data_IF_732217852824
#
_entry.id   IF_732217852824
#
_cell.length_a   1.000
_cell.length_b   1.000
_cell.length_c   1.000
_cell.angle_alpha   90.00
_cell.angle_beta   90.00
_cell.angle_gamma   90.00
#
_symmetry.space_group_name_H-M   'P 1'
#
loop_
_entity.id
_entity.type
_entity.pdbx_description
1 polymer ?
#
# COMPACT_ATOMS: atom_id res chain seq x y z
N UNK A 1 -15.10 -16.67 7.77
CA UNK A 1 -14.80 -15.01 8.02
C UNK A 1 -14.01 -15.03 8.98
N UNK A 2 -12.81 -14.40 8.76
CA UNK A 2 -11.89 -14.18 9.82
C UNK A 2 -12.07 -12.60 10.36
N UNK A 3 -11.91 -11.89 11.62
CA UNK A 3 -11.56 -11.18 12.48
C UNK A 3 -10.10 -10.38 11.58
N UNK A 4 -10.25 -8.97 11.41
CA UNK A 4 -9.64 -8.41 10.76
C UNK A 4 -8.35 -8.14 11.91
N UNK A 5 -7.18 -8.63 11.40
CA UNK A 5 -5.99 -8.61 12.00
C UNK A 5 -5.12 -7.29 11.52
N UNK A 6 -4.83 -6.85 12.88
CA UNK A 6 -4.21 -5.11 12.44
C UNK A 6 -2.59 -5.26 12.47
N UNK A 7 -2.33 -6.31 11.77
CA UNK A 7 -0.92 -6.96 11.83
C UNK A 7 -0.52 -5.98 10.24
N UNK A 8 0.83 -6.09 10.51
CA UNK A 8 1.55 -5.01 8.79
C UNK A 8 2.92 -6.12 8.50
N UNK A 9 2.77 -7.43 8.87
CA UNK A 9 3.74 -8.20 8.33
C UNK A 9 3.09 -9.56 8.00
N UNK A 10 3.68 -10.03 6.99
CA UNK A 10 3.23 -11.75 6.62
C UNK A 10 3.98 -12.38 7.67
N UNK A 11 3.19 -13.58 8.28
CA UNK A 11 3.49 -14.62 8.89
C UNK A 11 4.17 -15.45 7.11
N UNK A 12 3.73 -16.01 6.39
CA UNK A 12 4.18 -16.86 5.65
C UNK A 12 5.07 -16.07 4.65
N UNK A 13 6.11 -16.76 3.88
CA UNK A 13 7.06 -16.27 3.19
C UNK A 13 6.47 -16.60 1.59
N UNK A 14 5.26 -17.06 1.59
CA UNK A 14 4.73 -16.78 -0.40
C UNK A 14 3.39 -15.28 -0.64
N UNK A 15 2.31 -16.23 0.08
CA UNK A 15 1.52 -15.38 0.17
C UNK A 15 -0.19 -15.77 1.29
N UNK A 16 -0.67 -14.58 1.58
CA UNK A 16 -1.89 -14.39 2.63
C UNK A 16 -2.93 -13.84 1.72
N UNK A 17 -3.95 -14.99 2.12
CA UNK A 17 -5.47 -14.34 1.58
C UNK A 17 -6.45 -14.29 2.58
N UNK A 18 -7.52 -12.93 2.89
CA UNK A 18 -7.98 -13.27 3.70
C UNK A 18 -9.55 -12.55 3.23
N UNK A 19 -10.73 -13.16 3.83
CA UNK A 19 -11.90 -12.59 3.71
C UNK A 19 -12.43 -11.82 4.96
N UNK A 20 -12.62 -10.85 4.89
CA UNK A 20 -13.08 -10.02 5.99
C UNK A 20 -14.32 -9.36 5.93
N UNK A 21 -15.01 -9.51 6.78
CA UNK A 21 -16.49 -9.21 7.06
C UNK A 21 -16.94 -8.21 8.31
N UNK A 22 -16.65 -6.90 8.69
CA UNK A 22 -17.06 -6.32 9.85
C UNK A 22 -18.11 -5.49 9.87
N UNK A 23 -18.93 -5.70 10.88
CA UNK A 23 -19.88 -5.08 11.35
C UNK A 23 -19.15 -3.65 11.91
N UNK A 24 -18.36 -3.31 12.69
CA UNK A 24 -17.54 -2.99 13.23
C UNK A 24 -16.11 -1.81 13.81
N UNK A 25 -15.79 -1.21 12.33
CA UNK A 25 -14.57 -1.22 11.73
C UNK A 25 -14.04 -0.08 12.22
N UNK A 26 -12.50 0.06 13.20
CA UNK A 26 -12.02 1.29 13.68
C UNK A 26 -11.42 2.33 13.13
N UNK A 27 -10.79 1.65 12.29
CA UNK A 27 -10.05 2.00 11.05
C UNK A 27 -8.57 1.89 11.39
N UNK A 28 -7.39 1.59 10.26
CA UNK A 28 -6.40 1.75 10.22
C UNK A 28 -5.74 2.71 9.69
N UNK A 29 -4.45 3.05 10.75
CA UNK A 29 -4.01 4.45 10.55
C UNK A 29 -3.20 4.37 9.53
N UNK A 30 -2.73 5.48 8.90
CA UNK A 30 -1.98 5.31 7.41
C UNK A 30 -0.62 4.58 7.79
N UNK A 31 -0.18 4.04 6.92
CA UNK A 31 0.54 2.52 6.87
C UNK A 31 1.35 2.50 5.71
N UNK A 32 2.25 1.89 5.61
CA UNK A 32 2.92 1.13 4.44
C UNK A 32 3.21 -0.84 5.19
N UNK A 33 3.55 -1.53 4.27
CA UNK A 33 4.04 -2.96 4.51
C UNK A 33 5.29 -3.70 3.62
N UNK A 34 5.55 -4.24 3.71
CA UNK A 34 7.01 -4.57 2.68
C UNK A 34 6.53 -5.81 1.79
N UNK A 35 5.50 -5.99 1.25
CA UNK A 35 4.58 -6.97 0.34
C UNK A 35 3.28 -6.27 -0.65
N UNK A 36 3.41 -7.21 -1.28
CA UNK A 36 2.34 -6.42 -2.43
C UNK A 36 0.62 -6.64 -1.80
N UNK A 37 -0.15 -5.61 -2.24
CA UNK A 37 -1.45 -5.74 -1.71
C UNK A 37 -2.32 -5.63 -2.82
N UNK A 38 -3.45 -6.55 -3.00
CA UNK A 38 -4.71 -6.70 -3.69
C UNK A 38 -5.77 -6.61 -2.92
N UNK A 39 -6.24 -5.49 -3.00
CA UNK A 39 -7.63 -5.57 -1.85
C UNK A 39 -8.42 -5.49 -2.88
N UNK A 40 -9.73 -6.10 -2.67
CA UNK A 40 -10.89 -6.13 -3.82
C UNK A 40 -12.15 -5.95 -2.46
N UNK A 41 -12.51 -5.12 -2.93
CA UNK A 41 -13.90 -4.52 -2.47
C UNK A 41 -15.25 -4.95 -3.07
N UNK A 42 -16.26 -5.26 -1.87
CA UNK A 42 -17.21 -6.76 -1.91
C UNK A 42 -18.65 -5.67 -1.54
N UNK A 43 -18.57 -4.50 0.13
CA UNK A 43 -19.52 -4.01 -0.12
C UNK A 43 -18.81 -2.96 1.05
N UNK A 44 -19.98 -1.81 1.77
CA UNK A 44 -19.47 -0.81 2.77
C UNK A 44 -19.66 0.43 1.82
N UNK A 45 -19.17 1.61 2.92
CA UNK A 45 -19.22 3.22 2.52
C UNK A 45 -17.31 3.14 2.94
N UNK A 46 -16.69 2.99 1.98
CA UNK A 46 -15.33 3.29 2.12
C UNK A 46 -14.46 4.30 1.40
N UNK A 47 -13.62 5.35 1.70
CA UNK A 47 -12.82 6.33 1.05
C UNK A 47 -11.64 5.08 1.09
N UNK A 48 -10.75 5.06 -0.10
CA UNK A 48 -9.34 4.50 0.22
C UNK A 48 -7.91 5.59 -0.14
N UNK A 49 -7.47 5.99 1.09
CA UNK A 49 -5.95 6.72 0.38
C UNK A 49 -5.18 5.78 0.08
N UNK A 50 -4.42 6.12 -1.17
CA UNK A 50 -3.17 5.76 -1.25
C UNK A 50 -2.38 7.07 -1.82
N UNK A 51 -0.82 7.21 -0.86
CA UNK A 51 -0.27 8.10 -1.61
C UNK A 51 -0.48 9.69 -1.81
N UNK A 52 -2.04 9.58 -0.55
CA UNK A 52 -1.85 10.89 -1.20
C UNK A 52 -4.11 11.44 -2.15
N UNK A 53 -3.45 10.12 -2.76
CA UNK A 53 -5.01 9.86 -3.59
C UNK A 53 -6.42 9.21 -3.06
N UNK A 54 -7.27 9.77 -2.67
CA UNK A 54 -8.67 9.40 -2.37
C UNK A 54 -9.29 8.39 -3.59
N UNK A 55 -10.04 7.75 -2.94
CA UNK A 55 -10.68 6.89 -3.86
C UNK A 55 -11.67 6.89 -3.41
N UNK A 56 -13.30 7.04 -3.90
CA UNK A 56 -14.19 6.21 -3.28
C UNK A 56 -14.60 5.16 -3.88
N UNK A 57 -15.14 4.00 -3.34
CA UNK A 57 -15.00 2.75 -3.34
C UNK A 57 -16.13 2.24 -3.62
N UNK A 58 -16.25 1.50 -4.85
CA UNK A 58 -17.69 1.27 -5.51
C UNK A 58 -17.28 -0.51 -5.32
N UNK A 59 -18.52 -1.84 -5.17
CA UNK A 59 -18.57 -2.66 -5.35
C UNK A 59 -18.18 -3.42 -6.37
N UNK A 60 -17.15 -4.62 -5.88
CA UNK A 60 -15.79 -4.84 -7.34
C UNK A 60 -14.64 -3.93 -7.71
N UNK A 61 -14.66 -3.08 -7.01
CA UNK A 61 -13.04 -2.16 -7.35
C UNK A 61 -11.94 -2.65 -6.76
N UNK A 62 -11.02 -2.65 -7.24
CA UNK A 62 -9.91 -3.42 -6.83
C UNK A 62 -8.66 -2.60 -6.68
N UNK A 63 -7.91 -2.68 -5.47
CA UNK A 63 -7.32 -1.87 -5.39
C UNK A 63 -5.41 -2.76 -5.53
N UNK A 64 -4.57 -2.18 -6.19
CA UNK A 64 -3.43 -2.69 -6.73
C UNK A 64 -2.21 -1.93 -5.82
N UNK A 65 -1.45 -2.09 -4.73
CA UNK A 65 -0.63 -1.03 -3.72
C UNK A 65 0.66 -1.96 -3.80
N UNK A 66 1.76 -0.93 -3.89
CA UNK A 66 2.71 -1.25 -4.09
C UNK A 66 3.66 -1.15 -2.46
N UNK A 67 4.41 -2.14 -2.18
CA UNK A 67 5.35 -2.19 -0.80
C UNK A 67 5.78 -0.64 -0.34
N UNK A 68 5.54 0.16 -1.05
CA UNK A 68 6.53 1.38 -0.51
C UNK A 68 5.38 2.43 -0.56
N UNK A 69 3.97 2.06 -0.58
CA UNK A 69 2.75 3.04 -0.89
C UNK A 69 2.42 3.35 0.62
N UNK A 70 2.20 4.44 1.08
CA UNK A 70 1.55 4.72 1.92
C UNK A 70 0.26 4.82 1.79
N UNK A 71 -1.27 4.11 2.61
CA UNK A 71 -1.97 3.72 2.33
C UNK A 71 -3.06 3.69 3.50
N UNK A 72 -4.29 4.09 3.03
CA UNK A 72 -5.48 3.99 4.67
C UNK A 72 -6.77 3.21 4.08
N UNK A 73 -7.40 2.77 4.18
CA UNK A 73 -9.02 2.67 4.31
C UNK A 73 -9.65 3.37 5.27
N UNK A 74 -10.54 4.16 4.62
CA UNK A 74 -11.23 5.44 5.98
C UNK A 74 -12.72 5.15 5.90
N UNK A 75 -13.15 4.91 6.58
CA UNK A 75 -14.35 4.38 6.80
C UNK A 75 -15.71 5.58 7.86
N UNK A 76 -16.70 5.53 7.39
CA UNK A 76 -17.68 6.28 8.00
C UNK A 76 -18.17 5.97 9.26
N UNK A 77 -18.01 6.55 10.41
CA UNK A 77 -18.82 5.98 12.03
C UNK A 77 -20.11 5.61 11.98
N UNK A 78 -20.88 5.35 10.87
CA UNK A 78 -21.99 4.52 11.09
C UNK A 78 -21.93 3.74 9.90
N UNK A 79 -20.89 2.50 9.78
CA UNK A 79 -21.21 1.70 8.75
C UNK A 79 -21.49 0.82 9.53
N UNK A 80 -22.67 0.17 8.74
CA UNK A 80 -23.13 -1.89 9.60
C UNK A 80 -22.80 -2.83 8.73
N UNK A 81 -21.43 -3.11 7.45
CA UNK A 81 -21.14 -3.92 6.87
C UNK A 81 -19.82 -3.61 5.54
N UNK A 82 -18.92 -3.88 6.16
CA UNK A 82 -17.83 -3.47 5.80
C UNK A 82 -16.81 -4.70 5.05
N UNK A 83 -17.26 -5.44 3.53
CA UNK A 83 -16.65 -6.68 3.51
C UNK A 83 -15.71 -6.00 2.40
N UNK A 84 -14.92 -7.22 2.32
CA UNK A 84 -13.26 -7.20 1.38
C UNK A 84 -12.61 -8.38 1.12
N UNK A 85 -11.97 -8.51 0.24
CA UNK A 85 -10.78 -10.09 0.34
C UNK A 85 -9.67 -8.89 0.11
N UNK A 86 -8.28 -9.44 0.63
CA UNK A 86 -7.25 -8.60 1.29
C UNK A 86 -6.25 -10.00 0.85
N UNK A 87 -5.62 -9.75 -0.30
CA UNK A 87 -4.28 -10.88 -0.71
C UNK A 87 -2.77 -10.07 -0.72
N UNK A 88 -2.42 -10.71 0.23
CA UNK A 88 -1.01 -10.15 0.39
C UNK A 88 0.04 -11.20 -0.28
N UNK A 89 1.11 -10.39 -0.97
CA UNK A 89 2.49 -11.38 -1.55
C UNK A 89 3.22 -10.69 -1.62
N UNK A 90 4.53 -11.85 -1.02
CA UNK A 90 5.76 -11.65 -0.57
C UNK A 90 6.46 -11.14 -1.77
N UNK A 91 7.48 -10.58 -1.57
CA UNK A 91 7.78 -9.42 -2.58
C UNK A 91 8.61 -10.55 -3.59
N UNK A 92 9.64 -11.60 -3.25
CA UNK A 92 11.06 -12.55 -3.30
C UNK A 92 9.81 -13.70 -3.90
N UNK A 93 8.66 -14.06 -3.54
CA UNK A 93 8.04 -15.20 -4.19
C UNK A 93 7.16 -14.23 -5.47
N UNK A 94 6.79 -13.37 -5.27
CA UNK A 94 6.25 -12.40 -6.73
C UNK A 94 7.21 -12.96 -7.72
N UNK A 95 8.57 -12.68 -7.41
CA UNK A 95 9.64 -12.21 -8.40
C UNK A 95 10.00 -13.92 -8.93
N UNK A 96 9.62 -15.08 -8.01
CA UNK A 96 9.93 -15.98 -8.11
C UNK A 96 8.85 -16.86 -9.26
N UNK A 97 8.21 -16.16 -9.47
CA UNK A 97 6.52 -16.66 -10.45
C UNK A 97 6.79 -15.97 -11.35
N UNK A 98 7.49 -15.02 -11.97
CA UNK A 98 7.67 -14.00 -12.85
C UNK A 98 8.42 -14.97 -13.82
N UNK A 99 8.27 -15.05 -15.42
CA UNK A 99 9.57 -15.48 -16.22
C UNK A 99 10.12 -14.45 -16.88
N UNK A 100 10.98 -14.83 -17.56
CA UNK A 100 11.93 -13.86 -18.33
C UNK A 100 10.96 -13.00 -18.96
N UNK A 101 10.00 -13.16 -20.07
CA UNK A 101 9.60 -12.03 -20.75
C UNK A 101 8.34 -11.63 -20.02
N UNK A 102 7.90 -11.97 -18.72
CA UNK A 102 6.61 -11.03 -18.57
C UNK A 102 6.79 -11.15 -16.66
N UNK A 103 6.49 -9.84 -16.19
CA UNK A 103 7.11 -9.37 -14.93
C UNK A 103 5.74 -9.64 -14.30
N UNK A 104 5.26 -10.55 -13.54
CA UNK A 104 4.21 -10.12 -12.47
C UNK A 104 3.80 -9.29 -11.80
N UNK A 105 5.03 -8.48 -11.38
CA UNK A 105 5.31 -7.30 -10.28
C UNK A 105 4.53 -5.71 -11.57
N UNK A 106 4.49 -5.82 -12.22
CA UNK A 106 4.11 -4.41 -13.63
C UNK A 106 3.03 -3.90 -13.24
N UNK A 107 1.82 -4.82 -12.77
CA UNK A 107 0.65 -4.21 -12.42
C UNK A 107 0.69 -2.96 -10.89
N UNK A 108 2.01 -3.47 -10.66
CA UNK A 108 1.88 -2.81 -9.15
C UNK A 108 2.86 -1.68 -9.49
N UNK A 109 3.63 -1.40 -10.62
CA UNK A 109 4.82 -0.23 -11.07
C UNK A 109 4.13 0.79 -10.89
N UNK A 110 4.03 1.89 -10.00
CA UNK A 110 3.99 3.26 -10.03
C UNK A 110 4.60 3.71 -10.44
N UNK A 111 6.10 3.43 -10.75
CA UNK A 111 6.62 4.56 -11.79
C UNK A 111 6.01 4.85 -13.49
N UNK A 112 5.78 3.82 -13.23
CA UNK A 112 4.52 3.62 -14.74
C UNK A 112 3.52 4.85 -15.02
N UNK A 113 3.79 5.98 -15.64
CA UNK A 113 3.05 7.15 -16.34
C UNK A 113 1.59 6.70 -15.77
N UNK A 114 1.17 5.39 -16.33
CA UNK A 114 -0.23 4.92 -16.95
C UNK A 114 -0.55 3.62 -15.62
N UNK A 115 0.22 4.18 -14.84
CA UNK A 115 0.23 3.21 -13.65
C UNK A 115 -1.50 3.91 -13.18
N UNK A 116 -2.46 2.90 -12.46
CA UNK A 116 -3.39 3.22 -11.60
C UNK A 116 -3.77 2.24 -10.61
N UNK A 117 -3.74 2.79 -8.89
CA UNK A 117 -3.57 1.85 -8.35
C UNK A 117 -4.77 1.26 -7.53
N UNK A 118 -6.15 1.97 -8.41
CA UNK A 118 -8.04 1.57 -8.39
C UNK A 118 -8.27 1.10 -9.71
N UNK A 119 -8.53 -0.22 -9.97
CA UNK A 119 -9.19 -0.45 -11.37
C UNK A 119 -10.89 -0.58 -11.20
N UNK A 120 -10.97 0.37 -11.87
CA UNK A 120 -12.35 -0.28 -11.59
C UNK A 120 -13.05 -1.22 -12.69
N UNK A 121 -13.78 -2.59 -12.26
CA UNK A 121 -13.77 -3.28 -13.44
C UNK A 121 -14.92 -3.75 -14.03
N UNK A 122 -15.25 -4.56 -15.51
CA UNK A 122 -16.11 -4.84 -16.07
C UNK A 122 -16.63 -5.91 -14.94
N UNK A 123 -18.05 -5.93 -15.27
CA UNK A 123 -19.06 -6.84 -14.66
C UNK A 123 -18.20 -8.11 -14.47
N UNK A 124 -17.69 -8.56 -15.92
CA UNK A 124 -16.92 -10.12 -16.65
C UNK A 124 -15.85 -10.16 -15.84
N UNK A 125 -14.95 -9.13 -15.76
CA UNK A 125 -13.89 -9.09 -14.66
C UNK A 125 -13.81 -9.21 -13.26
N UNK A 126 -14.75 -8.88 -12.67
CA UNK A 126 -15.34 -8.88 -11.40
C UNK A 126 -15.80 -10.20 -10.96
N UNK A 127 -16.76 -10.93 -11.65
CA UNK A 127 -16.99 -11.96 -11.96
C UNK A 127 -16.02 -13.29 -11.86
N UNK A 128 -14.34 -12.66 -12.31
CA UNK A 128 -14.02 -13.94 -12.57
C UNK A 128 -12.77 -13.51 -11.31
N UNK A 129 -12.62 -12.80 -11.62
CA UNK A 129 -11.46 -12.38 -9.96
C UNK A 129 -12.31 -12.62 -8.41
N UNK A 130 -13.53 -12.38 -8.72
CA UNK A 130 -14.40 -13.06 -7.38
C UNK A 130 -14.04 -14.43 -7.14
N UNK A 131 -14.46 -14.41 -7.94
CA UNK A 131 -14.50 -16.47 -8.14
C UNK A 131 -13.02 -17.21 -7.98
N UNK A 132 -11.95 -16.75 -8.61
CA UNK A 132 -10.81 -16.85 -8.08
C UNK A 132 -10.43 -16.62 -6.79
N UNK A 133 -10.64 -15.43 -6.27
CA UNK A 133 -10.08 -14.96 -5.11
C UNK A 133 -10.58 -16.04 -4.45
N UNK A 134 -11.61 -16.31 -4.19
CA UNK A 134 -13.07 -17.21 -3.18
C UNK A 134 -12.22 -18.41 -3.66
N UNK A 135 -12.00 -18.98 -4.96
CA UNK A 135 -11.48 -20.48 -4.83
C UNK A 135 -10.06 -20.56 -4.51
N UNK A 136 -9.28 -19.40 -4.11
CA UNK A 136 -7.62 -19.08 -3.29
C UNK A 136 -8.22 -19.10 -1.81
N UNK A 137 -8.90 -18.94 -1.52
CA UNK A 137 -9.74 -18.77 -0.51
C UNK A 137 -10.02 -20.12 0.39
N UNK A 138 -10.77 -20.90 -0.60
CA UNK A 138 -11.28 -22.02 -0.54
C UNK A 138 -10.14 -23.39 -0.07
N UNK A 139 -8.97 -23.05 -1.29
CA UNK A 139 -8.14 -23.69 -1.24
C UNK A 139 -7.12 -23.99 -0.35
N UNK A 140 -6.52 -22.85 0.15
CA UNK A 140 -5.67 -22.41 1.26
C UNK A 140 -5.68 -22.93 2.34
N UNK A 141 -7.21 -23.25 2.61
CA UNK A 141 -8.34 -23.94 3.88
C UNK A 141 -7.87 -25.51 3.45
N UNK A 142 -7.59 -26.12 2.62
CA UNK A 142 -7.84 -27.66 2.35
C UNK A 142 -6.62 -28.12 2.54
N UNK A 143 -6.97 -29.25 2.75
CA UNK A 143 -5.91 -30.37 3.20
C UNK A 143 -5.17 -31.62 1.98
N UNK A 144 -5.40 -31.18 0.72
CA UNK A 144 -6.19 -31.97 0.04
C UNK A 144 -4.55 -32.59 -0.63
N UNK A 145 -4.60 -33.33 -1.69
CA UNK A 145 -3.03 -33.73 -2.03
C UNK A 145 -2.75 -32.61 -2.88
N UNK A 146 -1.46 -32.11 -3.51
CA UNK A 146 -0.61 -30.74 -4.23
C UNK A 146 -1.46 -29.49 -3.73
N UNK A 147 -2.23 -29.25 -2.91
CA UNK A 147 -2.54 -28.28 -2.04
C UNK A 147 -1.89 -26.96 -2.54
N UNK A 148 -0.39 -26.89 -2.27
CA UNK A 148 -0.10 -25.70 -2.46
C UNK A 148 0.41 -25.28 -4.01
N UNK A 149 0.26 -26.57 -4.48
CA UNK A 149 0.11 -26.11 -6.22
C UNK A 149 -0.87 -25.71 -7.25
N UNK A 150 -2.14 -26.15 -6.68
CA UNK A 150 -3.53 -25.90 -6.53
C UNK A 150 -3.46 -24.90 -6.25
N UNK A 151 -2.83 -23.78 -5.04
CA UNK A 151 -2.71 -22.36 -4.41
C UNK A 151 -1.84 -21.33 -5.39
N UNK A 152 -0.66 -21.98 -5.77
CA UNK A 152 -0.06 -21.32 -6.69
C UNK A 152 -0.65 -21.29 -8.25
N UNK A 153 -1.26 -22.26 -8.75
CA UNK A 153 -1.93 -22.45 -10.30
C UNK A 153 -2.71 -21.02 -9.82
N UNK A 154 -3.91 -21.09 -9.09
CA UNK A 154 -4.75 -19.89 -8.76
C UNK A 154 -4.12 -18.50 -8.79
N UNK A 155 -3.17 -18.47 -7.95
CA UNK A 155 -2.72 -17.28 -7.61
C UNK A 155 -1.91 -16.74 -8.97
N UNK A 156 -1.34 -17.46 -10.01
CA UNK A 156 -0.68 -16.87 -11.08
C UNK A 156 -1.62 -16.67 -11.70
N UNK A 157 -2.74 -17.43 -12.06
CA UNK A 157 -3.97 -16.97 -12.69
C UNK A 157 -4.88 -15.80 -12.80
N UNK A 158 -4.30 -15.41 -11.18
CA UNK A 158 -4.98 -14.14 -10.44
C UNK A 158 -4.08 -12.87 -10.89
N UNK A 159 -3.11 -13.25 -10.60
CA UNK A 159 -1.93 -12.05 -11.36
C UNK A 159 -1.70 -12.03 -12.35
N UNK A 160 -2.01 -12.91 -13.46
CA UNK A 160 -1.33 -13.28 -15.02
C UNK A 160 -2.78 -11.60 -15.56
N UNK A 161 -4.52 -11.69 -14.68
CA UNK A 161 -5.61 -11.22 -15.21
C UNK A 161 -5.28 -10.04 -14.67
N UNK A 162 -4.97 -9.87 -13.43
CA UNK A 162 -4.64 -8.00 -12.92
C UNK A 162 -3.75 -7.26 -13.71
N UNK A 163 -2.38 -8.21 -14.26
CA UNK A 163 -1.73 -7.20 -15.08
C UNK A 163 -2.52 -7.21 -16.65
N UNK A 164 -3.25 -7.60 -17.01
CA UNK A 164 -3.66 -7.63 -18.39
C UNK A 164 -4.95 -6.62 -18.21
N UNK A 165 -5.54 -6.49 -16.78
CA UNK A 165 -6.60 -5.61 -16.67
C UNK A 165 -5.89 -4.23 -16.48
N UNK A 166 -4.84 -4.40 -15.68
CA UNK A 166 -4.00 -3.01 -15.29
C UNK A 166 -3.58 -2.57 -16.41
N UNK A 167 -2.92 -3.12 -17.99
CA UNK A 167 -2.35 -2.65 -18.96
C UNK A 167 -3.73 -2.07 -19.59
N UNK A 168 -4.71 -2.84 -20.39
CA UNK A 168 -6.09 -2.35 -20.58
C UNK A 168 -6.59 -0.98 -20.10
N UNK A 169 -6.59 -0.87 -18.48
CA UNK A 169 -6.92 0.20 -17.83
C UNK A 169 -6.95 1.64 -18.23
N UNK A 170 -4.71 1.60 -17.98
CA UNK A 170 -4.18 2.82 -18.24
C UNK A 170 -4.00 3.67 -19.76
N UNK A 171 -4.68 2.82 -20.59
CA UNK A 171 -5.09 3.49 -21.97
C UNK A 171 -6.78 4.33 -21.88
N UNK A 172 -7.45 4.01 -21.15
CA UNK A 172 -8.76 4.52 -20.85
C UNK A 172 -9.11 5.69 -19.91
N UNK A 173 -8.06 5.78 -18.34
CA UNK A 173 -9.06 6.53 -17.01
C UNK A 173 -8.01 7.59 -16.94
N UNK A 174 -7.76 8.42 -17.18
CA UNK A 174 -6.70 9.44 -16.61
C UNK A 174 -7.39 10.05 -16.11
N UNK A 175 -8.62 10.53 -15.88
CA UNK A 175 -9.67 11.37 -15.48
C UNK A 175 -10.53 11.53 -14.30
N UNK A 176 -10.67 10.36 -12.97
CA UNK A 176 -11.89 10.09 -12.50
C UNK A 176 -11.27 10.52 -11.32
N UNK A 177 -10.25 11.09 -10.51
CA UNK A 177 -9.50 11.38 -9.46
C UNK A 177 -9.60 12.66 -8.93
N UNK A 178 -10.49 12.85 -7.55
CA UNK A 178 -11.25 13.98 -7.36
C UNK A 178 -9.57 14.32 -6.48
N UNK A 179 -8.49 14.47 -7.04
CA UNK A 179 -7.70 14.81 -5.48
C UNK A 179 -7.30 16.82 -6.25
N UNK A 180 -6.86 17.32 -4.60
CA UNK A 180 -6.88 18.44 -4.17
C UNK A 180 -5.48 18.71 -5.05
N UNK A 181 -5.15 19.31 -6.40
CA UNK A 181 -4.08 19.66 -6.90
C UNK A 181 -2.58 20.14 -6.04
N UNK A 182 -2.73 21.31 -5.03
CA UNK A 182 -1.78 21.61 -4.14
C UNK A 182 -1.63 20.46 -3.14
N UNK A 183 -2.10 19.63 -2.91
CA UNK A 183 -1.63 18.08 -2.18
C UNK A 183 -0.85 17.76 -2.70
N UNK A 184 -1.45 17.16 -3.80
CA UNK A 184 -0.22 16.06 -4.55
C UNK A 184 0.95 17.09 -5.07
N UNK A 185 1.18 17.80 -5.41
CA UNK A 185 2.14 19.21 -5.63
C UNK A 185 2.75 18.97 -4.33
N UNK A 186 2.45 18.93 -2.99
CA UNK A 186 3.04 18.97 -1.71
C UNK A 186 3.44 17.34 -1.77
N UNK A 187 3.03 16.73 -2.00
CA UNK A 187 3.49 15.08 -1.76
C UNK A 187 4.15 14.99 -2.65
N UNK A 188 4.16 15.13 -3.80
CA UNK A 188 5.45 14.96 -4.86
C UNK A 188 6.52 15.36 -4.39
N UNK A 189 6.53 16.95 -4.31
CA UNK A 189 7.97 17.81 -3.67
C UNK A 189 8.32 16.77 -2.48
N UNK A 190 7.76 16.40 -1.55
CA UNK A 190 8.18 15.86 -0.40
C UNK A 190 8.59 14.29 -0.78
N UNK A 191 8.24 13.37 -1.72
CA UNK A 191 8.96 12.47 -2.29
C UNK A 191 9.81 12.59 -3.29
N UNK A 192 10.35 13.67 -3.76
CA UNK A 192 11.61 14.11 -3.99
C UNK A 192 12.89 14.87 -2.66
N UNK A 193 12.23 15.20 -2.05
CA UNK A 193 13.17 16.46 -1.16
C UNK A 193 13.35 15.49 0.63
N UNK A 194 12.56 13.98 0.66
CA UNK A 194 12.33 13.87 2.00
C UNK A 194 13.43 13.64 2.52
N UNK A 195 14.49 13.43 2.34
CA UNK A 195 16.05 13.74 2.94
C UNK A 195 16.64 14.92 3.37
N UNK A 196 16.21 15.39 2.80
CA UNK A 196 16.47 17.41 3.32
C UNK A 196 15.99 18.22 4.13
N UNK A 197 16.31 19.15 5.10
CA UNK A 197 15.93 19.65 6.10
C UNK A 197 14.19 20.33 5.63
N UNK A 198 12.90 19.56 5.65
CA UNK A 198 11.43 19.43 5.63
C UNK A 198 11.57 19.98 7.08
N UNK A 199 10.63 21.06 6.43
CA UNK A 199 9.13 21.52 8.18
C UNK A 199 8.11 21.94 7.11
N UNK A 200 6.88 22.07 8.28
CA UNK A 200 5.90 22.36 7.54
C UNK A 200 5.64 24.23 7.24
N UNK A 201 6.66 24.85 7.47
CA UNK A 201 7.07 26.08 7.43
C UNK A 201 7.99 25.58 6.19
N UNK A 202 8.50 25.62 5.97
CA UNK A 202 9.60 25.22 4.45
C UNK A 202 8.56 24.60 2.90
N UNK A 203 7.59 23.95 3.33
CA UNK A 203 6.60 23.67 2.52
C UNK A 203 5.82 24.86 2.58
N UNK A 204 5.05 24.80 3.39
CA UNK A 204 3.76 26.36 3.49
C UNK A 204 4.36 27.58 2.51
N UNK A 205 5.52 27.77 2.55
CA UNK A 205 6.23 28.69 2.06
C UNK A 205 6.88 28.62 0.37
N UNK A 206 7.28 27.29 0.22
CA UNK A 206 6.97 26.88 -1.32
C UNK A 206 6.07 27.12 -1.52
N UNK A 207 4.91 26.77 -1.41
CA UNK A 207 3.52 26.61 -2.11
C UNK A 207 2.75 27.79 -1.96
N UNK A 208 3.30 28.77 -1.08
CA UNK A 208 2.85 29.86 -1.08
C UNK A 208 1.29 30.19 -0.41
N UNK A 209 1.40 29.45 0.67
CA UNK A 209 -0.20 28.95 1.44
C UNK A 209 0.30 29.26 3.22
N UNK A 210 -0.82 29.52 3.82
CA UNK A 210 -0.25 29.17 5.39
C UNK A 210 0.04 27.63 6.17
N UNK A 211 0.88 27.86 6.60
CA UNK A 211 0.72 26.52 7.71
C UNK A 211 -0.45 25.87 7.88
N UNK A 212 -1.20 26.99 8.66
CA UNK A 212 -2.34 26.37 9.32
C UNK A 212 -3.43 25.81 7.93
N UNK A 213 -3.46 26.35 6.92
CA UNK A 213 -4.25 26.02 5.82
C UNK A 213 -3.37 24.54 4.91
N UNK A 214 -2.21 24.37 5.09
CA UNK A 214 -1.69 23.37 4.26
C UNK A 214 -1.88 22.05 5.83
N UNK A 215 -1.62 22.57 6.87
CA UNK A 215 -1.72 21.52 7.77
C UNK A 215 -3.02 20.91 7.83
N UNK A 216 -4.00 21.26 8.19
CA UNK A 216 -5.58 21.04 7.70
C UNK A 216 -5.76 20.27 6.74
N UNK A 217 -5.66 21.03 5.47
CA UNK A 217 -5.57 20.92 4.07
C UNK A 217 -5.16 19.30 3.63
N UNK A 218 -3.57 19.08 4.07
CA UNK A 218 -3.09 17.69 4.14
C UNK A 218 -3.70 16.38 4.84
N UNK A 219 -3.72 17.28 6.21
CA UNK A 219 -4.00 15.85 7.10
C UNK A 219 -5.98 15.53 6.67
N UNK A 220 -6.52 16.14 6.15
CA UNK A 220 -8.30 16.09 5.58
C UNK A 220 -7.79 14.72 4.60
N UNK A 221 -6.42 15.13 3.44
CA UNK A 221 -6.65 14.43 2.11
C UNK A 221 -5.74 13.19 2.66
N UNK A 222 -4.64 13.25 3.21
CA UNK A 222 -3.75 12.12 3.62
C UNK A 222 -4.20 11.11 4.58
N UNK A 223 -5.00 11.53 5.79
CA UNK A 223 -4.98 11.70 6.84
C UNK A 223 -4.14 11.25 8.47
N UNK A 224 -3.02 11.86 8.03
CA UNK A 224 -2.14 12.24 8.57
C UNK A 224 -1.38 13.75 8.63
N UNK A 225 -0.61 13.94 9.72
CA UNK A 225 0.56 15.28 9.39
C UNK A 225 1.38 15.45 8.59
N UNK A 226 1.96 16.38 8.37
CA UNK A 226 3.31 16.16 6.97
C UNK A 226 3.95 15.60 7.73
N UNK A 227 4.22 15.86 9.18
CA UNK A 227 5.26 15.69 9.65
C UNK A 227 5.62 14.10 10.11
N UNK A 228 4.46 13.71 10.19
CA UNK A 228 4.37 12.26 10.46
C UNK A 228 4.42 11.60 8.96
N UNK A 229 4.04 11.96 7.88
CA UNK A 229 4.40 11.54 6.36
C UNK A 229 5.32 11.39 6.11
N UNK A 230 6.18 12.82 6.38
CA UNK A 230 7.57 13.11 6.19
C UNK A 230 8.85 11.64 6.68
N UNK A 231 8.30 11.87 8.16
CA UNK A 231 9.39 10.46 8.69
C UNK A 231 8.57 8.88 8.03
N UNK A 232 7.54 9.06 7.94
CA UNK A 232 6.98 7.29 7.39
C UNK A 232 7.73 7.25 5.97
N UNK A 233 8.07 8.36 5.11
CA UNK A 233 9.02 8.28 3.99
C UNK A 233 10.38 7.81 4.04
N UNK A 234 11.09 8.50 5.01
CA UNK A 234 12.24 8.47 5.95
C UNK A 234 12.73 7.15 6.09
N UNK A 235 11.82 6.37 6.47
CA UNK A 235 11.75 4.90 7.43
C UNK A 235 11.61 4.05 6.26
N UNK A 236 11.09 4.10 5.36
CA UNK A 236 10.65 3.36 4.25
C UNK A 236 12.04 3.40 3.40
N UNK A 237 12.57 3.96 2.85
CA UNK A 237 13.89 4.15 2.37
C UNK A 237 15.01 3.94 2.96
N UNK A 238 14.87 4.05 5.00
CA UNK A 238 15.91 3.64 5.78
C UNK A 238 15.67 2.02 5.78
N UNK A 239 14.39 1.64 5.97
CA UNK A 239 14.52 -0.12 5.64
C UNK A 239 15.34 -0.73 4.41
N UNK A 240 14.75 -0.28 3.42
CA UNK A 240 15.67 -0.62 1.98
C UNK A 240 17.06 -0.21 1.86
N UNK A 241 17.67 0.58 2.53
CA UNK A 241 19.03 1.11 2.96
C UNK A 241 19.92 -0.18 3.89
N UNK A 242 18.96 -0.44 4.95
CA UNK A 242 19.17 -1.36 6.42
C UNK A 242 19.71 -2.23 5.41
N UNK A 243 18.49 -3.16 4.73
CA UNK A 243 18.05 -4.31 4.01
C UNK A 243 20.07 -4.42 2.76
N UNK A 244 20.33 -3.36 2.36
CA UNK A 244 21.32 -3.32 1.82
C UNK A 244 22.68 -3.37 2.34
N UNK A 245 22.67 -3.59 3.75
CA UNK A 245 23.94 -3.28 4.54
C UNK A 245 24.32 -2.52 4.94
N UNK A 246 23.94 -1.27 4.57
CA UNK A 246 24.47 0.20 4.95
C UNK A 246 23.87 0.13 6.46
N UNK A 247 25.28 0.74 7.23
CA UNK A 247 25.62 1.09 8.33
C UNK A 247 24.26 1.60 9.23
N UNK A 248 23.43 1.50 10.39
CA UNK A 248 22.12 2.50 10.84
C UNK A 248 22.72 4.01 10.99
N UNK A 249 24.14 4.03 11.40
CA UNK A 249 24.61 5.66 11.44
C UNK A 249 24.40 6.80 10.16
N UNK A 250 24.35 5.83 9.00
CA UNK A 250 24.84 6.35 7.48
C UNK A 250 23.81 6.61 6.88
N UNK A 251 22.40 5.44 7.19
CA UNK A 251 21.43 5.30 6.73
C UNK A 251 20.65 6.60 7.55
N UNK A 252 20.75 6.93 8.83
CA UNK A 252 20.31 7.73 9.28
C UNK A 252 20.38 9.41 8.51
N UNK A 253 21.41 9.56 8.28
CA UNK A 253 22.24 10.31 7.98
C UNK A 253 21.71 10.85 6.33
N UNK A 254 21.46 9.39 5.43
CA UNK A 254 20.97 9.97 4.58
C UNK A 254 19.56 9.59 4.05
N UNK A 255 18.73 9.91 5.21
CA UNK A 255 17.60 9.67 4.87
C UNK A 255 16.91 10.80 5.72
N UNK A 256 18.02 12.07 5.70
CA UNK A 256 17.23 13.44 6.71
C UNK A 256 16.84 13.43 7.58
N UNK A 257 17.45 12.32 8.74
CA UNK A 257 17.39 12.49 10.14
C UNK A 257 18.03 13.23 11.10
N UNK A 258 17.70 14.69 11.44
CA UNK A 258 18.32 15.09 12.02
C UNK A 258 19.85 14.47 13.15
N UNK A 259 19.24 13.12 13.89
CA UNK A 259 20.74 12.42 14.78
C UNK A 259 20.00 11.42 14.63
N UNK A 260 21.29 10.27 14.79
CA UNK A 260 20.69 8.64 15.35
C UNK A 260 20.03 8.79 15.79
N UNK A 261 19.57 9.36 17.13
CA UNK A 261 18.56 9.16 18.11
C UNK A 261 16.82 9.28 18.16
N UNK A 262 16.69 10.29 17.38
CA UNK A 262 15.72 10.62 16.66
C UNK A 262 15.04 9.68 15.74
N UNK A 263 16.22 9.13 14.26
CA UNK A 263 15.83 7.79 13.56
C UNK A 263 15.85 6.66 14.34
N UNK A 264 16.67 6.24 15.65
CA UNK A 264 16.39 5.29 16.51
C UNK A 264 15.27 5.29 17.11
N UNK A 265 14.64 5.98 17.39
CA UNK A 265 13.27 5.72 18.51
C UNK A 265 12.59 5.66 17.13
N UNK A 266 12.07 6.31 16.05
CA UNK A 266 11.23 6.54 14.87
C UNK A 266 11.16 5.63 14.78
N UNK A 267 11.90 4.63 13.87
CA UNK A 267 12.66 3.29 13.61
C UNK A 267 11.49 2.21 14.53
N UNK A 268 12.38 2.33 15.43
CA UNK A 268 12.00 1.22 16.31
C UNK A 268 10.04 1.16 16.56
N UNK A 269 10.25 2.81 17.08
CA UNK A 269 8.64 2.55 16.90
C UNK A 269 7.79 2.45 16.20
N UNK A 270 7.89 2.35 15.07
CA UNK A 270 7.41 1.87 13.67
C UNK A 270 7.12 0.27 13.72
N UNK A 271 8.49 -0.28 13.69
CA UNK A 271 8.56 -1.44 13.24
C UNK A 271 8.97 -2.64 14.34
N UNK A 272 9.09 -1.86 15.33
CA UNK A 272 8.94 -2.54 16.92
C UNK A 272 10.69 -3.46 16.55
N UNK A 273 11.33 -3.07 16.11
CA UNK A 273 12.54 -4.09 15.93
C UNK A 273 14.25 -2.41 16.00
N UNK A 274 14.91 -2.85 16.69
CA UNK A 274 16.36 -1.85 15.99
C UNK A 274 17.12 -2.06 15.15
N UNK A 275 17.18 -0.67 14.51
CA UNK A 275 17.67 -0.68 13.14
C UNK A 275 19.05 -2.00 12.76
N UNK A 276 20.01 -1.79 13.89
CA UNK A 276 20.65 -2.83 13.85
C UNK A 276 20.64 -4.41 13.68
N UNK A 277 19.48 -4.16 14.55
CA UNK A 277 18.44 -5.86 14.68
C UNK A 277 17.92 -6.00 12.53
N UNK A 278 17.89 -5.10 12.43
CA UNK A 278 16.98 -5.19 11.11
C UNK A 278 17.90 -5.22 9.79
N UNK A 279 19.01 -4.55 10.44
CA UNK A 279 20.14 -4.60 9.22
C UNK A 279 20.56 -6.46 9.26
N UNK A 280 20.59 -6.61 10.33
CA UNK A 280 21.68 -8.56 10.72
C UNK A 280 20.57 -9.44 10.13
N UNK A 281 19.17 -9.15 9.02
CA UNK A 281 18.53 -10.10 8.85
C UNK A 281 18.37 -10.41 7.22
#
# INVERSE_FOLDING_TARGET
MQIFDPRQSMSKNDFEIFHYRDAKFSGVPVHQHDFYEVYFFISGKVEYSVEGKLFEMKKGDLLLINPLELHQPRISENQEDYERIVLWINKDFLFSLSSNDSSLSRCFDSTNPHHSNLLRLSFSSQELLSTLLTELIKEQNNSSYANDLACRAILLRILVELNRLSLSYGEKHDKENSFSPLILSVLDYINHHYCEKLSLSTIADEFFVSKYYLSHAFNSVVGTSVHRYITLKRLIHAKQMLSSGIKPTTVASNCGFGDYAGFYRAFTGEYGVTPAEYSKK
#
